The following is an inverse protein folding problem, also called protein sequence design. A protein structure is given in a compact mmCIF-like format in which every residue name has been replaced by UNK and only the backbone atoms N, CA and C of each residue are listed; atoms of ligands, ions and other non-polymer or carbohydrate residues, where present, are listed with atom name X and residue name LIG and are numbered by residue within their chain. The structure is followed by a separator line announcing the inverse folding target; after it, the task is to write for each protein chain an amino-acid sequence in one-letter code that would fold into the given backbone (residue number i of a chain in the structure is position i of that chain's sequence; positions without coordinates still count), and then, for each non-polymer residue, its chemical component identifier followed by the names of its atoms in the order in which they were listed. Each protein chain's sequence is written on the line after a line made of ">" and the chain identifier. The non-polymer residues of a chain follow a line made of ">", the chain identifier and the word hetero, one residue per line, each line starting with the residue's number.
data_IF_454620204727
#
_entry.id   IF_454620204727
#
_cell.length_a   1.000
_cell.length_b   1.000
_cell.length_c   1.000
_cell.angle_alpha   90.00
_cell.angle_beta   90.00
_cell.angle_gamma   90.00
#
_symmetry.space_group_name_H-M   'P 1'
#
loop_
_entity.id
_entity.type
_entity.pdbx_description
1 polymer ?
#
# COMPACT_ATOMS: atom_id res chain seq x y z
N UNK A 1 3.97 -29.40 2.53
CA UNK A 1 5.50 -29.42 2.88
C UNK A 1 5.67 -30.32 4.19
N UNK A 2 4.41 -31.21 4.93
CA UNK A 2 4.65 -31.67 6.14
C UNK A 2 5.50 -33.35 5.61
N UNK A 3 5.27 -33.70 4.72
CA UNK A 3 5.57 -34.72 3.80
C UNK A 3 7.50 -34.31 3.67
N UNK A 4 7.77 -33.20 3.09
CA UNK A 4 9.23 -32.86 3.34
C UNK A 4 9.65 -33.64 4.37
N UNK A 5 9.67 -33.30 5.48
CA UNK A 5 10.35 -33.38 7.01
C UNK A 5 11.33 -32.22 7.41
N UNK A 6 11.10 -31.43 6.34
CA UNK A 6 11.67 -30.42 7.12
C UNK A 6 11.05 -29.33 7.71
N UNK A 7 11.88 -28.82 8.79
CA UNK A 7 11.33 -28.43 10.02
C UNK A 7 11.17 -26.53 9.39
N UNK A 8 10.18 -26.38 9.92
CA UNK A 8 9.61 -25.13 10.15
C UNK A 8 11.05 -24.11 10.78
N UNK A 9 10.91 -22.56 10.20
CA UNK A 9 12.05 -21.63 10.77
C UNK A 9 11.77 -21.34 12.34
N UNK A 10 12.30 -21.45 13.60
CA UNK A 10 12.41 -21.35 14.36
C UNK A 10 13.08 -19.49 14.81
N UNK A 11 12.48 -18.75 14.61
CA UNK A 11 12.97 -17.33 14.88
C UNK A 11 13.82 -17.16 15.86
N UNK A 12 13.94 -17.43 17.14
CA UNK A 12 15.00 -17.55 18.71
C UNK A 12 16.56 -18.41 18.40
N UNK A 13 16.56 -19.44 17.36
CA UNK A 13 17.26 -20.21 17.48
C UNK A 13 18.01 -20.20 15.74
N UNK A 14 16.62 -19.05 14.81
CA UNK A 14 17.64 -19.30 13.26
C UNK A 14 17.61 -20.08 12.69
N UNK A 15 16.87 -21.17 13.00
CA UNK A 15 17.60 -22.34 12.09
C UNK A 15 15.73 -22.89 11.66
N UNK A 16 15.70 -23.51 10.61
CA UNK A 16 14.46 -23.92 10.33
C UNK A 16 14.86 -23.92 8.53
N UNK A 17 13.92 -24.22 7.62
CA UNK A 17 13.67 -24.60 6.59
C UNK A 17 12.48 -23.50 5.70
N UNK A 18 11.13 -23.77 6.28
CA UNK A 18 10.18 -22.99 5.82
C UNK A 18 9.95 -21.56 6.77
N UNK A 19 10.08 -20.81 5.79
CA UNK A 19 10.01 -19.88 6.42
C UNK A 19 8.44 -18.63 6.30
N UNK A 20 8.13 -19.00 5.42
CA UNK A 20 6.72 -17.97 5.34
C UNK A 20 6.42 -18.65 4.24
N UNK A 21 4.96 -18.81 3.85
CA UNK A 21 4.03 -18.91 2.56
C UNK A 21 2.88 -18.06 3.05
N UNK A 22 2.80 -16.82 1.73
CA UNK A 22 2.10 -16.20 1.51
C UNK A 22 1.52 -16.50 0.36
N UNK A 23 -0.04 -16.31 0.57
CA UNK A 23 -1.40 -16.25 -0.66
C UNK A 23 -1.67 -15.12 -1.00
N UNK A 24 -2.03 -14.66 -1.46
CA UNK A 24 -2.33 -13.19 -2.44
C UNK A 24 -3.36 -13.74 -2.97
N UNK A 25 -4.46 -13.49 -2.97
CA UNK A 25 -6.32 -13.44 -3.54
C UNK A 25 -6.25 -11.96 -4.47
N UNK A 26 -6.81 -12.56 -5.66
CA UNK A 26 -8.08 -12.07 -6.43
C UNK A 26 -8.80 -11.64 -6.24
N UNK A 27 -10.13 -11.08 -5.82
CA UNK A 27 -11.46 -10.78 -5.69
C UNK A 27 -12.78 -10.90 -7.68
N UNK A 28 -11.22 -9.88 -7.97
CA UNK A 28 -11.72 -9.86 -9.41
C UNK A 28 -12.03 -11.33 -10.41
N UNK A 29 -10.50 -12.34 -10.11
CA UNK A 29 -10.95 -13.27 -11.29
C UNK A 29 -10.70 -14.32 -9.94
N UNK A 30 -10.93 -14.56 -9.10
CA UNK A 30 -10.76 -15.85 -7.66
C UNK A 30 -9.20 -16.57 -8.39
N UNK A 31 -8.04 -15.81 -8.92
CA UNK A 31 -6.69 -16.09 -8.92
C UNK A 31 -5.80 -15.84 -7.51
N UNK A 32 -5.03 -16.75 -7.76
CA UNK A 32 -3.66 -16.61 -6.43
C UNK A 32 -2.92 -16.68 -6.86
N UNK A 33 -2.22 -15.79 -5.81
CA UNK A 33 -0.33 -15.65 -6.24
C UNK A 33 -0.06 -16.59 -4.54
N UNK A 34 1.15 -17.56 -4.71
CA UNK A 34 1.54 -17.95 -4.18
C UNK A 34 3.23 -18.51 -3.52
N UNK A 35 3.52 -17.89 -2.48
CA UNK A 35 4.81 -17.51 -2.64
C UNK A 35 5.11 -17.85 -1.51
N UNK A 36 6.24 -19.33 -1.55
CA UNK A 36 6.88 -19.81 -0.80
C UNK A 36 8.56 -19.27 -0.12
N UNK A 37 8.66 -18.62 0.92
CA UNK A 37 9.86 -18.59 1.35
C UNK A 37 10.17 -19.64 2.36
N UNK A 38 11.88 -19.52 1.93
CA UNK A 38 12.75 -21.13 2.93
C UNK A 38 13.91 -20.39 3.22
N UNK A 39 14.75 -21.11 4.05
CA UNK A 39 16.02 -20.73 4.06
C UNK A 39 16.53 -21.64 2.92
N UNK A 40 17.69 -21.49 3.12
CA UNK A 40 18.88 -22.12 2.02
C UNK A 40 18.87 -23.74 2.48
N UNK A 41 19.00 -24.10 4.06
CA UNK A 41 19.12 -25.36 4.71
C UNK A 41 17.89 -25.73 4.54
N UNK A 42 18.42 -27.22 3.80
CA UNK A 42 17.72 -28.47 3.27
C UNK A 42 16.97 -27.98 1.88
N UNK A 43 17.88 -26.60 1.16
CA UNK A 43 17.00 -26.74 -0.34
C UNK A 43 17.07 -28.08 -1.09
N UNK A 44 18.26 -28.34 -0.95
CA UNK A 44 19.10 -29.85 -2.15
C UNK A 44 18.09 -30.57 -1.69
N UNK A 45 17.32 -31.30 -0.83
CA UNK A 45 16.25 -32.00 -0.53
C UNK A 45 14.72 -31.94 -0.75
N UNK A 46 14.67 -30.63 -0.95
CA UNK A 46 13.34 -30.24 -1.17
C UNK A 46 12.79 -30.80 -2.29
N UNK A 47 11.63 -30.64 -2.60
CA UNK A 47 10.97 -31.27 -3.69
C UNK A 47 10.22 -30.31 -4.47
N UNK A 48 10.98 -29.31 -5.03
CA UNK A 48 10.03 -28.43 -5.67
C UNK A 48 9.33 -28.06 -6.57
N UNK A 49 9.47 -29.26 -7.34
CA UNK A 49 8.59 -30.05 -8.62
C UNK A 49 6.98 -30.46 -7.99
N UNK A 50 7.65 -31.26 -7.04
CA UNK A 50 6.38 -31.84 -6.61
C UNK A 50 5.49 -30.92 -5.56
N UNK A 51 6.08 -29.61 -5.14
CA UNK A 51 5.01 -29.02 -3.96
C UNK A 51 4.83 -27.94 -5.35
N UNK A 52 4.81 -27.92 -6.51
CA UNK A 52 4.32 -26.81 -7.22
C UNK A 52 3.11 -27.70 -8.02
N UNK A 53 3.54 -29.29 -8.40
CA UNK A 53 2.30 -29.93 -9.05
C UNK A 53 1.25 -30.28 -7.31
N UNK A 54 1.26 -30.14 -6.74
CA UNK A 54 0.70 -30.83 -5.50
C UNK A 54 -0.30 -29.19 -5.38
N UNK A 55 0.30 -27.82 -5.31
CA UNK A 55 -0.25 -26.71 -5.11
C UNK A 55 -1.33 -26.72 -6.89
N UNK A 56 -1.03 -26.95 -7.67
CA UNK A 56 -1.62 -26.98 -8.98
C UNK A 56 -2.88 -28.32 -8.84
N UNK A 57 -2.43 -29.45 -8.48
CA UNK A 57 -3.50 -30.36 -8.38
C UNK A 57 -4.59 -29.87 -7.58
N UNK A 58 -4.54 -28.88 -6.49
CA UNK A 58 -5.39 -29.12 -5.20
C UNK A 58 -6.46 -27.31 -5.42
N UNK A 59 -5.65 -26.35 -6.43
CA UNK A 59 -6.23 -25.59 -6.86
C UNK A 59 -6.23 -24.94 -8.00
N UNK A 60 -5.29 -25.78 -9.23
CA UNK A 60 -6.09 -25.65 -10.36
C UNK A 60 -5.91 -24.45 -11.13
N UNK A 61 -6.78 -24.14 -11.86
CA UNK A 61 -7.09 -22.67 -12.63
C UNK A 61 -7.24 -21.21 -11.95
N UNK A 62 -7.32 -21.54 -10.10
CA UNK A 62 -7.15 -20.57 -9.95
C UNK A 62 -5.99 -19.51 -9.21
N UNK A 63 -4.81 -20.74 -9.72
CA UNK A 63 -3.24 -20.62 -9.49
C UNK A 63 -2.70 -19.60 -10.67
N UNK A 64 -2.91 -18.31 -10.59
CA UNK A 64 -1.90 -17.60 -11.26
C UNK A 64 -0.65 -17.77 -11.36
N UNK A 65 -0.17 -17.83 -10.51
CA UNK A 65 1.48 -17.45 -10.79
C UNK A 65 1.82 -18.51 -8.81
N UNK A 66 3.51 -19.06 -9.40
CA UNK A 66 3.83 -19.72 -8.37
C UNK A 66 5.13 -18.86 -7.83
N UNK A 67 5.78 -18.71 -6.75
CA UNK A 67 7.23 -18.28 -6.22
C UNK A 67 7.75 -18.56 -5.78
N UNK A 68 8.60 -19.05 -5.66
CA UNK A 68 9.94 -18.98 -4.33
C UNK A 68 11.24 -18.08 -4.02
N UNK A 69 11.31 -17.83 -2.86
CA UNK A 69 12.12 -17.17 -2.30
C UNK A 69 13.15 -17.55 -1.29
N UNK A 70 14.54 -17.64 -1.18
CA UNK A 70 15.32 -18.24 -0.18
C UNK A 70 16.00 -16.85 0.39
N UNK A 71 15.48 -16.58 1.79
CA UNK A 71 15.96 -15.94 2.84
C UNK A 71 16.60 -16.82 4.03
N UNK A 72 17.93 -16.01 3.77
CA UNK A 72 18.65 -16.26 4.83
C UNK A 72 18.76 -15.18 6.04
N UNK A 73 18.28 -14.06 5.62
CA UNK A 73 18.40 -12.98 6.79
C UNK A 73 18.05 -13.57 8.17
N UNK A 74 18.29 -12.64 9.29
CA UNK A 74 18.53 -13.62 10.97
C UNK A 74 16.57 -12.39 10.83
N UNK A 75 16.38 -11.39 10.22
CA UNK A 75 14.91 -10.94 10.45
C UNK A 75 13.91 -12.10 9.72
N UNK A 76 12.78 -12.41 10.34
CA UNK A 76 11.40 -12.76 10.37
C UNK A 76 10.62 -12.20 9.47
N UNK A 77 10.70 -12.12 8.30
CA UNK A 77 10.15 -11.01 7.47
C UNK A 77 9.77 -11.62 6.16
N UNK A 78 8.84 -11.78 5.88
CA UNK A 78 7.89 -11.86 4.29
C UNK A 78 8.43 -11.36 3.16
N UNK A 79 8.82 -9.99 3.58
CA UNK A 79 9.47 -8.98 2.61
C UNK A 79 11.37 -9.40 2.48
N UNK A 80 11.51 -9.07 1.87
CA UNK A 80 13.08 -9.67 1.01
C UNK A 80 13.45 -8.52 0.29
N UNK A 81 14.93 -7.72 1.34
CA UNK A 81 15.78 -7.14 0.59
C UNK A 81 16.49 -8.02 -0.24
N UNK A 82 17.13 -8.55 -0.15
CA UNK A 82 17.91 -8.89 -0.44
C UNK A 82 18.06 -10.66 -1.65
N UNK A 83 16.67 -11.08 -0.78
CA UNK A 83 16.32 -12.24 -1.79
C UNK A 83 16.52 -12.56 -3.38
N UNK A 84 16.89 -13.75 -3.67
CA UNK A 84 16.68 -14.45 -5.08
C UNK A 84 15.04 -14.86 -5.07
N UNK A 85 14.67 -14.42 -5.61
CA UNK A 85 12.56 -14.71 -6.14
C UNK A 85 13.15 -15.61 -7.26
N UNK A 86 12.50 -16.83 -7.53
CA UNK A 86 12.26 -17.44 -8.56
C UNK A 86 11.18 -17.97 -9.02
N UNK A 87 10.12 -17.54 -10.09
CA UNK A 87 9.18 -17.74 -10.60
C UNK A 87 9.32 -19.26 -10.99
N UNK A 88 8.79 -20.00 -10.04
CA UNK A 88 7.96 -21.77 -10.50
C UNK A 88 6.91 -21.74 -11.52
N UNK A 89 6.10 -21.47 -11.34
CA UNK A 89 4.67 -21.37 -12.10
C UNK A 89 4.14 -19.86 -12.04
N UNK A 90 3.68 -19.72 -13.97
CA UNK A 90 2.71 -18.63 -14.14
C UNK A 90 3.60 -16.89 -14.39
N UNK A 91 2.04 -16.32 -13.66
CA UNK A 91 2.62 -14.73 -13.59
C UNK A 91 3.17 -14.55 -12.37
N UNK A 92 3.76 -13.28 -12.09
CA UNK A 92 4.25 -12.16 -11.09
C UNK A 92 3.11 -11.58 -10.83
N UNK A 93 2.19 -11.58 -11.00
CA UNK A 93 0.76 -10.38 -10.59
C UNK A 93 -0.30 -11.00 -10.66
N UNK A 94 -0.93 -10.37 -10.53
CA UNK A 94 -2.59 -10.53 -10.21
C UNK A 94 -3.44 -9.07 -10.35
N UNK A 95 -4.48 -9.40 -10.79
CA UNK A 95 -5.22 -7.72 -11.26
C UNK A 95 -6.34 -7.68 -9.94
N UNK A 96 -6.49 -6.68 -9.75
CA UNK A 96 -7.70 -6.28 -8.63
C UNK A 96 -8.42 -5.26 -9.46
N UNK A 97 -9.66 -5.28 -8.78
CA UNK A 97 -10.41 -3.94 -9.04
C UNK A 97 -11.09 -2.80 -8.18
N UNK A 98 -11.04 -1.79 -8.01
CA UNK A 98 -11.46 -0.84 -6.80
C UNK A 98 -11.81 0.46 -7.93
N UNK A 99 -12.97 0.50 -7.67
CA UNK A 99 -14.46 1.60 -8.09
C UNK A 99 -14.20 1.83 -9.01
N UNK A 100 -13.94 1.04 -10.59
CA UNK A 100 -13.85 0.57 -12.20
C UNK A 100 -13.07 0.92 -12.29
N UNK A 101 -11.17 1.18 -11.21
CA UNK A 101 -9.90 1.35 -11.89
C UNK A 101 -9.44 -0.43 -11.90
N UNK A 102 -8.46 -1.21 -12.33
CA UNK A 102 -7.40 -2.03 -12.62
C UNK A 102 -6.46 -1.75 -12.30
N UNK A 103 -6.08 -2.38 -10.82
CA UNK A 103 -4.90 -2.54 -10.46
C UNK A 103 -4.20 -3.93 -10.36
N UNK A 104 -2.81 -3.59 -10.76
CA UNK A 104 -2.06 -4.82 -11.21
C UNK A 104 -1.05 -4.91 -9.17
N UNK A 105 -1.36 -6.17 -8.78
CA UNK A 105 -1.01 -6.50 -7.46
C UNK A 105 0.18 -7.41 -7.33
N UNK A 106 1.63 -6.93 -7.72
CA UNK A 106 2.35 -8.16 -6.96
C UNK A 106 2.61 -8.75 -5.73
N UNK A 107 3.13 -9.68 -5.67
CA UNK A 107 3.49 -10.69 -3.96
C UNK A 107 3.70 -9.46 -3.36
N UNK A 108 4.88 -8.30 -3.23
CA UNK A 108 5.56 -7.87 -2.37
C UNK A 108 4.81 -6.11 -2.51
N UNK A 109 3.74 -6.19 -3.54
CA UNK A 109 3.01 -4.73 -3.44
C UNK A 109 2.19 -4.32 -2.39
N UNK A 110 1.95 -3.37 -1.27
CA UNK A 110 0.86 -3.14 -0.42
C UNK A 110 -0.33 -3.11 -1.09
N UNK A 111 -1.21 -3.97 -0.87
CA UNK A 111 -2.44 -3.57 -1.31
C UNK A 111 -3.79 -3.73 -0.37
N UNK A 112 -4.95 -3.67 -0.09
CA UNK A 112 -5.73 -3.82 1.03
C UNK A 112 -5.89 -4.83 1.12
N UNK A 113 -6.12 -5.81 1.94
CA UNK A 113 -6.75 -7.10 1.72
C UNK A 113 -8.10 -7.32 1.96
N UNK A 114 -8.99 -6.45 2.27
CA UNK A 114 -10.31 -6.28 2.00
C UNK A 114 -10.67 -5.18 0.82
N UNK A 115 -10.64 -5.44 -0.03
CA UNK A 115 -11.21 -4.62 -1.39
C UNK A 115 -12.33 -4.06 -1.39
N UNK A 116 -13.40 -4.86 -0.75
CA UNK A 116 -14.59 -4.42 -0.91
C UNK A 116 -14.86 -3.15 0.22
N UNK A 117 -14.41 -2.96 1.40
CA UNK A 117 -14.28 -2.27 2.70
C UNK A 117 -13.11 -1.20 2.54
N UNK A 118 -11.98 -1.42 1.70
CA UNK A 118 -11.12 -0.63 0.77
C UNK A 118 -11.74 0.32 -0.35
N UNK A 119 -12.69 -0.14 -0.79
CA UNK A 119 -14.09 0.78 -1.62
C UNK A 119 -14.40 1.91 -0.76
N UNK A 120 -15.10 1.82 0.45
CA UNK A 120 -15.79 2.16 1.43
C UNK A 120 -15.03 3.26 1.42
N UNK A 121 -13.49 3.01 2.66
CA UNK A 121 -12.54 3.73 2.58
C UNK A 121 -12.15 5.00 1.91
N UNK A 122 -11.26 4.62 0.74
CA UNK A 122 -11.30 5.78 -0.48
C UNK A 122 -12.06 5.87 -0.86
N UNK A 123 -13.62 6.19 -1.27
CA UNK A 123 -14.81 6.85 -1.33
C UNK A 123 -15.04 7.63 -0.45
N UNK A 124 -15.03 7.25 0.82
CA UNK A 124 -15.32 8.60 1.77
C UNK A 124 -13.95 9.67 2.21
N UNK A 125 -12.73 8.98 1.73
CA UNK A 125 -11.71 9.52 2.23
C UNK A 125 -11.92 10.89 0.93
N UNK A 126 -11.98 10.37 -0.51
CA UNK A 126 -12.36 11.00 -1.29
C UNK A 126 -13.54 12.41 -1.45
N UNK A 127 -14.82 11.25 -1.26
CA UNK A 127 -15.68 12.40 -0.70
C UNK A 127 -15.22 13.73 -0.12
N UNK A 128 -14.53 13.56 0.98
CA UNK A 128 -14.36 14.32 2.31
C UNK A 128 -13.05 15.67 1.73
N UNK A 129 -12.28 15.02 0.64
CA UNK A 129 -10.72 15.39 0.15
C UNK A 129 -12.00 16.99 -1.17
N UNK A 130 -12.85 16.29 -1.79
CA UNK A 130 -13.40 16.74 -2.94
C UNK A 130 -14.76 17.73 -2.67
N UNK A 131 -14.91 17.12 -1.44
CA UNK A 131 -16.16 18.50 -1.24
C UNK A 131 -15.39 20.03 -1.20
N UNK A 132 -16.00 20.69 -2.14
CA UNK A 132 -16.23 21.63 -2.28
C UNK A 132 -14.17 22.28 -2.75
N UNK A 133 -14.04 21.60 -3.29
CA UNK A 133 -12.30 22.01 -3.46
C UNK A 133 -12.25 22.58 -5.31
N UNK A 134 -12.51 23.52 -5.66
CA UNK A 134 -12.46 24.31 -6.88
C UNK A 134 -11.77 23.20 -7.85
N UNK A 135 -12.17 23.20 -9.11
CA UNK A 135 -11.62 22.38 -10.11
C UNK A 135 -10.19 23.23 -10.50
N UNK A 136 -9.23 22.33 -10.79
CA UNK A 136 -7.70 22.91 -10.91
C UNK A 136 -6.82 23.20 -9.89
N UNK A 137 -7.55 22.95 -8.50
CA UNK A 137 -6.33 23.11 -7.23
C UNK A 137 -5.76 21.91 -7.70
N UNK A 138 -4.22 21.77 -6.99
CA UNK A 138 -3.14 20.61 -6.82
C UNK A 138 -3.94 19.84 -5.71
N UNK A 139 -3.29 18.81 -5.84
CA UNK A 139 -3.83 17.70 -4.68
C UNK A 139 -2.19 16.91 -4.39
N UNK A 140 -1.76 16.74 -3.37
CA UNK A 140 -0.90 15.85 -2.83
C UNK A 140 -1.55 14.49 -2.39
N UNK A 141 -1.09 13.31 -2.99
CA UNK A 141 -1.21 11.84 -2.43
C UNK A 141 0.24 11.95 -1.41
N UNK A 142 0.47 11.96 0.11
CA UNK A 142 1.03 11.32 0.41
C UNK A 142 1.32 9.86 1.20
N UNK A 143 2.69 9.60 1.06
CA UNK A 143 2.79 7.80 1.44
C UNK A 143 2.04 7.40 0.33
N UNK A 144 1.87 7.63 -0.51
CA UNK A 144 0.99 7.18 -2.08
C UNK A 144 0.95 5.53 -2.18
N UNK A 145 2.03 4.58 -1.37
CA UNK A 145 1.99 3.36 -2.45
C UNK A 145 2.34 2.95 -3.80
N UNK A 146 1.38 2.14 -4.35
CA UNK A 146 1.15 1.88 -5.19
C UNK A 146 0.02 2.64 -6.20
N UNK A 147 -0.26 4.19 -5.47
CA UNK A 147 -1.04 5.53 -6.77
C UNK A 147 -2.33 4.53 -6.01
N UNK A 148 -2.98 4.48 -5.39
CA UNK A 148 -4.38 3.88 -5.31
C UNK A 148 -5.03 5.25 -5.41
N UNK A 149 -4.98 5.71 -4.51
CA UNK A 149 -6.03 6.93 -3.94
C UNK A 149 -5.93 7.66 -5.07
N UNK A 150 -4.44 8.29 -5.61
CA UNK A 150 -4.16 9.65 -6.03
C UNK A 150 -5.00 9.19 -7.67
N UNK A 151 -4.57 7.63 -8.00
CA UNK A 151 -5.95 7.45 -9.52
C UNK A 151 -7.03 7.40 -9.21
N UNK A 152 -7.56 7.11 -7.94
CA UNK A 152 -8.86 7.19 -8.11
C UNK A 152 -9.61 8.98 -7.62
N UNK A 153 -8.68 9.36 -6.93
CA UNK A 153 -9.14 10.87 -7.41
C UNK A 153 -8.57 11.38 -8.83
N UNK A 154 -7.72 10.74 -9.38
CA UNK A 154 -7.61 11.90 -10.70
C UNK A 154 -8.71 10.98 -11.60
N UNK A 155 -9.46 9.97 -11.78
CA UNK A 155 -10.88 9.56 -12.11
C UNK A 155 -11.96 10.62 -12.28
N UNK A 156 -11.93 10.65 -10.26
CA UNK A 156 -13.08 11.66 -9.71
C UNK A 156 -13.09 12.92 -10.59
N UNK A 157 -12.09 13.20 -10.40
CA UNK A 157 -11.74 14.93 -10.72
C UNK A 157 -11.77 15.18 -12.28
N UNK A 158 -11.29 13.99 -13.20
CA UNK A 158 -11.21 14.34 -14.82
C UNK A 158 -9.87 15.54 -14.90
N UNK A 159 -10.04 16.15 -14.10
CA UNK A 159 -9.12 17.34 -14.36
C UNK A 159 -8.38 18.09 -12.94
N UNK A 160 -6.83 18.54 -13.17
CA UNK A 160 -5.98 19.05 -11.94
C UNK A 160 -5.17 18.14 -12.19
N UNK A 161 -3.78 18.78 -11.64
CA UNK A 161 -2.84 18.23 -11.20
C UNK A 161 -3.01 17.27 -9.57
N UNK A 162 -2.36 15.93 -9.90
CA UNK A 162 -2.55 15.34 -8.41
C UNK A 162 -1.38 14.27 -8.87
N UNK A 163 -0.63 14.55 -7.51
CA UNK A 163 1.00 14.08 -7.33
C UNK A 163 1.43 13.01 -6.27
N UNK A 164 1.83 12.27 -6.66
CA UNK A 164 1.78 10.81 -5.30
C UNK A 164 2.93 10.75 -5.29
N UNK A 165 3.38 10.69 -3.80
CA UNK A 165 5.05 10.44 -3.47
C UNK A 165 5.31 9.50 -2.47
N UNK A 166 5.67 8.77 -2.81
CA UNK A 166 6.01 7.40 -1.29
C UNK A 166 7.98 7.31 -1.84
N UNK A 167 7.99 6.36 -0.47
CA UNK A 167 9.56 5.86 -0.27
C UNK A 167 10.27 4.74 -1.02
N UNK A 168 8.91 4.01 -1.14
CA UNK A 168 9.41 3.01 -2.33
C UNK A 168 9.33 2.88 -3.32
N UNK A 169 10.38 2.77 -4.33
CA UNK A 169 10.46 3.20 -5.71
C UNK A 169 9.57 1.87 -6.78
N UNK A 170 9.72 0.61 -5.92
CA UNK A 170 8.86 -0.48 -6.75
C UNK A 170 7.47 -0.12 -6.71
N UNK A 171 6.52 0.39 -5.61
CA UNK A 171 5.75 0.85 -5.52
C UNK A 171 5.56 2.02 -6.58
N UNK A 172 6.27 3.10 -7.35
CA UNK A 172 5.99 3.90 -7.40
C UNK A 172 6.26 3.60 -8.78
N UNK A 173 7.05 2.55 -9.25
CA UNK A 173 6.64 1.60 -10.54
C UNK A 173 5.39 0.98 -11.14
N UNK A 174 4.86 0.31 -10.00
CA UNK A 174 3.59 -0.36 -10.20
C UNK A 174 2.71 0.73 -10.32
N UNK A 175 2.85 2.12 -9.42
CA UNK A 175 1.61 3.05 -9.26
C UNK A 175 1.78 3.67 -11.19
N UNK A 176 2.91 4.10 -11.81
CA UNK A 176 3.25 4.74 -13.13
C UNK A 176 2.80 3.50 -13.60
N UNK A 177 2.60 2.56 -14.01
CA UNK A 177 2.01 1.33 -14.84
C UNK A 177 0.54 0.86 -14.59
N UNK A 178 0.05 1.21 -13.43
CA UNK A 178 -1.44 1.04 -13.36
C UNK A 178 -1.98 2.46 -13.43
N UNK A 179 -1.79 3.82 -13.38
CA UNK A 179 -1.87 5.03 -14.01
C UNK A 179 -2.09 4.62 -15.47
N UNK A 180 -1.07 4.45 -16.71
CA UNK A 180 -1.15 3.96 -17.54
C UNK A 180 -2.44 3.23 -18.34
N UNK A 181 -2.03 2.02 -17.69
CA UNK A 181 -3.26 1.63 -17.99
C UNK A 181 -4.85 1.41 -17.70
N UNK A 182 -5.14 2.33 -16.38
CA UNK A 182 -6.31 3.18 -16.73
C UNK A 182 -6.15 3.91 -17.18
N UNK A 183 -5.19 4.63 -18.21
CA UNK A 183 -5.69 5.62 -19.25
C UNK A 183 -5.54 7.28 -18.56
N UNK A 184 -4.57 7.24 -17.27
CA UNK A 184 -4.62 8.55 -16.60
C UNK A 184 -3.78 8.83 -16.88
N UNK A 185 -3.52 10.54 -17.47
CA UNK A 185 -2.71 11.37 -17.46
C UNK A 185 -2.83 12.62 -17.09
N UNK A 186 -3.18 12.95 -15.28
CA UNK A 186 -3.17 14.13 -14.95
C UNK A 186 -2.69 13.42 -13.60
N UNK A 187 -2.13 12.38 -13.37
CA UNK A 187 -1.27 11.77 -12.17
C UNK A 187 0.15 11.57 -12.75
N UNK A 188 0.63 12.17 -11.54
CA UNK A 188 2.40 12.19 -11.29
C UNK A 188 2.59 11.61 -10.52
N UNK A 189 3.82 10.63 -10.44
CA UNK A 189 4.12 9.87 -9.01
C UNK A 189 5.89 9.47 -9.16
N UNK A 190 6.30 10.08 -7.52
CA UNK A 190 7.73 10.19 -7.17
C UNK A 190 8.09 9.38 -6.38
N UNK A 191 9.45 8.50 -6.86
CA UNK A 191 9.90 8.09 -5.89
C UNK A 191 10.63 9.22 -4.72
N UNK A 192 10.30 9.07 -3.36
CA UNK A 192 11.18 9.69 -2.79
C UNK A 192 10.46 9.89 -1.16
N UNK A 193 11.48 10.07 -0.07
CA UNK A 193 11.12 10.44 1.82
C UNK A 193 10.23 11.81 1.57
N UNK A 194 8.98 11.73 1.73
CA UNK A 194 8.10 12.95 1.70
C UNK A 194 8.75 14.03 2.73
N UNK A 195 9.46 14.25 3.60
CA UNK A 195 10.33 15.15 4.17
C UNK A 195 11.12 15.73 3.77
N UNK A 196 12.10 14.95 2.40
CA UNK A 196 12.96 15.18 0.99
C UNK A 196 12.66 15.84 0.49
N UNK A 197 11.08 15.36 -0.29
CA UNK A 197 10.58 15.54 -1.73
C UNK A 197 9.81 17.09 -1.11
N UNK A 198 9.35 17.52 0.08
CA UNK A 198 9.13 18.61 0.64
C UNK A 198 9.60 19.92 0.31
N UNK A 199 10.75 19.13 0.67
CA UNK A 199 12.12 19.93 0.58
C UNK A 199 12.77 20.49 -0.50
N UNK A 200 12.75 19.51 -1.10
CA UNK A 200 13.32 19.88 -2.81
C UNK A 200 12.29 20.86 -3.43
N UNK A 201 10.79 21.13 -2.96
CA UNK A 201 10.03 20.87 -4.08
C UNK A 201 9.10 22.40 -3.67
N UNK A 202 9.71 23.51 -3.08
CA UNK A 202 9.37 24.78 -2.85
C UNK A 202 8.35 25.33 -3.61
N UNK A 203 8.21 25.23 -4.23
CA UNK A 203 7.24 25.70 -6.04
C UNK A 203 5.55 25.11 -4.64
N UNK A 204 5.38 24.15 -4.59
CA UNK A 204 4.20 23.53 -4.12
C UNK A 204 3.57 23.85 -2.68
N UNK A 205 4.24 25.07 -1.86
CA UNK A 205 4.03 26.08 -1.44
C UNK A 205 2.59 26.95 -1.65
N UNK A 206 1.87 26.84 -1.09
CA UNK A 206 0.79 28.05 -1.07
C UNK A 206 0.00 27.63 -2.41
N UNK A 207 0.17 26.51 -2.83
CA UNK A 207 -0.29 26.06 -4.36
C UNK A 207 -1.32 24.93 -4.39
N UNK A 208 -0.72 23.82 -3.34
CA UNK A 208 -1.92 22.90 -2.55
C UNK A 208 -3.07 23.15 -2.19
N UNK A 209 -3.97 22.89 -2.73
CA UNK A 209 -5.63 22.90 -2.80
C UNK A 209 -5.94 21.96 -1.65
N UNK A 210 -5.58 20.64 -1.60
CA UNK A 210 -5.93 19.21 -0.55
C UNK A 210 -4.59 18.57 -0.33
N UNK A 211 -4.71 17.97 0.77
CA UNK A 211 -3.57 17.08 0.89
C UNK A 211 -4.67 15.83 1.48
N UNK A 212 -3.88 14.48 0.40
CA UNK A 212 -4.37 13.27 1.65
C UNK A 212 -2.97 12.43 1.53
N UNK A 213 -3.13 12.06 2.74
CA UNK A 213 -2.06 11.48 3.79
C UNK A 213 -3.31 10.21 3.77
N UNK A 214 -1.69 8.82 3.79
CA UNK A 214 -1.89 7.39 4.41
C UNK A 214 -0.76 6.82 4.71
N UNK A 215 -0.24 7.16 6.38
CA UNK A 215 1.09 7.07 6.60
C UNK A 215 1.14 6.13 6.98
N UNK A 216 1.84 5.02 7.46
CA UNK A 216 2.47 4.32 8.19
C UNK A 216 2.07 3.87 9.08
N UNK A 217 2.05 2.58 10.12
CA UNK A 217 1.36 2.31 11.17
C UNK A 217 2.05 3.46 12.59
N UNK A 218 2.78 3.93 12.34
CA UNK A 218 3.71 4.51 13.27
C UNK A 218 3.18 6.25 13.24
N UNK A 219 2.58 6.44 12.19
CA UNK A 219 2.17 7.54 11.95
C UNK A 219 2.89 8.71 11.05
N UNK A 220 2.85 10.25 10.96
CA UNK A 220 3.95 11.21 10.31
C UNK A 220 5.61 11.14 11.19
N UNK A 221 6.67 11.26 10.99
CA UNK A 221 7.27 12.04 11.75
C UNK A 221 7.38 13.64 11.93
N UNK A 222 7.45 13.98 13.07
CA UNK A 222 7.26 15.20 13.54
C UNK A 222 8.04 15.99 12.46
N UNK A 223 9.43 15.67 11.96
CA UNK A 223 9.83 16.75 11.38
C UNK A 223 8.90 17.01 9.53
N UNK A 224 8.35 15.88 9.43
CA UNK A 224 7.68 15.60 7.91
C UNK A 224 6.61 16.03 7.94
N UNK A 225 5.64 15.86 9.19
CA UNK A 225 4.46 16.70 9.64
C UNK A 225 4.82 18.18 9.89
N UNK A 226 5.46 18.85 10.18
CA UNK A 226 6.03 20.31 10.05
C UNK A 226 5.89 20.86 8.46
N UNK A 227 6.60 19.88 7.73
CA UNK A 227 7.23 20.44 6.31
C UNK A 227 5.06 20.06 5.82
N UNK A 228 4.97 18.94 6.05
CA UNK A 228 3.40 18.66 5.75
C UNK A 228 2.59 20.12 5.96
N UNK A 229 2.26 20.45 6.83
CA UNK A 229 1.29 21.75 7.48
C UNK A 229 2.30 23.36 6.60
N UNK A 230 3.84 22.80 6.64
CA UNK A 230 4.18 24.56 6.08
C UNK A 230 3.59 24.06 4.55
N UNK A 231 3.23 23.58 4.00
CA UNK A 231 2.53 23.29 2.55
C UNK A 231 1.27 24.63 2.05
N UNK A 232 0.71 24.85 3.95
CA UNK A 232 -0.32 25.43 3.76
C UNK A 232 -1.64 25.09 2.71
N UNK A 233 -2.17 23.72 2.86
CA UNK A 233 -3.09 23.24 1.84
C UNK A 233 -4.68 24.04 3.04
N UNK A 234 -5.41 24.64 2.31
CA UNK A 234 -6.65 24.29 2.92
C UNK A 234 -7.24 23.32 3.66
N UNK A 235 -7.17 22.19 2.92
CA UNK A 235 -7.64 20.77 3.74
C UNK A 235 -6.77 19.77 3.56
N UNK A 236 -6.96 19.09 4.74
CA UNK A 236 -5.85 17.41 4.58
C UNK A 236 -7.03 16.47 5.37
N UNK A 237 -7.04 15.32 4.55
CA UNK A 237 -7.85 13.97 4.23
C UNK A 237 -6.70 13.17 4.96
N UNK A 238 -7.02 12.59 6.45
CA UNK A 238 -5.97 11.56 6.78
C UNK A 238 -6.20 10.71 7.17
N UNK A 239 -5.69 9.27 6.89
CA UNK A 239 -6.41 8.02 6.93
C UNK A 239 -5.49 7.26 7.40
N UNK A 240 -5.50 6.87 8.84
CA UNK A 240 -5.10 6.31 9.61
C UNK A 240 -5.64 4.45 9.86
N UNK A 241 -4.53 3.33 10.04
CA UNK A 241 -4.86 2.79 10.60
C UNK A 241 -4.49 2.44 12.22
N UNK A 242 -4.26 3.32 12.55
CA UNK A 242 -3.88 3.83 14.16
C UNK A 242 -4.59 5.07 14.57
N UNK A 243 -5.30 4.88 14.76
CA UNK A 243 -6.15 6.24 15.55
C UNK A 243 -5.08 6.87 16.43
N UNK A 244 -4.26 6.12 17.74
CA UNK A 244 -3.68 7.00 18.32
C UNK A 244 -2.67 7.84 18.22
N UNK A 245 -1.88 7.39 16.72
CA UNK A 245 -1.08 7.97 15.73
C UNK A 245 -1.68 9.21 15.26
N UNK A 246 -2.51 8.97 14.41
CA UNK A 246 -3.99 10.39 14.14
C UNK A 246 -3.89 11.04 15.15
N UNK A 247 -4.21 10.64 16.10
CA UNK A 247 -4.74 11.64 17.49
C UNK A 247 -3.24 12.61 17.64
N UNK A 248 -2.50 12.07 17.86
CA UNK A 248 -0.87 12.54 17.94
C UNK A 248 -0.59 13.46 17.32
N UNK A 249 -1.00 13.58 16.20
CA UNK A 249 -0.43 14.24 14.92
C UNK A 249 -1.28 15.22 14.60
N UNK A 250 -2.72 14.65 15.10
CA UNK A 250 -3.51 15.92 15.36
C UNK A 250 -3.39 17.36 15.44
N UNK A 251 -2.62 16.68 17.33
CA UNK A 251 -2.82 17.93 17.88
C UNK A 251 -1.69 18.85 17.33
N UNK A 252 -0.40 18.40 16.56
CA UNK A 252 0.25 19.15 15.93
C UNK A 252 -0.57 20.14 14.75
N UNK A 253 -1.37 19.39 14.28
CA UNK A 253 -2.02 19.95 13.19
C UNK A 253 -3.54 21.11 13.68
N UNK A 254 -3.77 21.35 14.79
CA UNK A 254 -4.73 21.62 15.57
C UNK A 254 -3.49 23.30 16.02
N UNK A 255 -2.44 22.69 16.73
CA UNK A 255 -1.30 24.23 17.11
C UNK A 255 -1.24 25.03 15.92
N UNK A 256 -1.29 24.35 14.69
CA UNK A 256 -0.90 25.37 13.51
C UNK A 256 -2.10 25.76 12.53
N UNK A 257 -3.51 25.71 13.37
CA UNK A 257 -4.93 26.47 12.57
C UNK A 257 -5.53 26.04 12.28
N UNK A 258 -5.47 24.55 12.28
CA UNK A 258 -6.07 23.19 11.32
C UNK A 258 -7.35 23.06 12.28
N UNK A 259 -8.48 22.97 11.93
CA UNK A 259 -10.04 21.98 12.70
C UNK A 259 -10.00 20.85 12.43
N UNK A 260 -10.55 20.24 13.02
CA UNK A 260 -11.52 19.46 12.54
C UNK A 260 -12.65 18.72 12.34
N UNK A 261 -13.22 19.03 11.12
CA UNK A 261 -14.21 19.17 10.26
C UNK A 261 -15.10 17.55 10.52
N UNK A 262 -14.59 16.68 9.85
CA UNK A 262 -15.04 15.51 9.83
C UNK A 262 -14.25 14.36 10.21
N UNK A 263 -15.36 13.37 10.72
CA UNK A 263 -14.21 12.09 11.25
C UNK A 263 -15.06 10.99 10.89
N UNK A 264 -14.58 9.88 10.49
CA UNK A 264 -15.68 8.71 9.76
C UNK A 264 -14.70 7.68 10.76
N UNK A 265 -14.97 6.47 10.88
CA UNK A 265 -14.00 4.81 10.88
C UNK A 265 -14.42 3.78 9.62
N UNK A 266 -14.00 2.74 9.52
CA UNK A 266 -14.40 2.02 8.79
C UNK A 266 -13.64 0.81 8.86
N UNK A 267 -14.64 -0.28 9.63
CA UNK A 267 -14.36 -1.74 9.93
C UNK A 267 -13.38 -2.21 8.90
N UNK A 268 -12.12 -2.03 8.53
CA UNK A 268 -11.86 -2.76 7.44
C UNK A 268 -10.90 -4.26 7.99
N UNK A 269 -11.32 -4.53 8.85
CA UNK A 269 -10.64 -6.15 9.49
C UNK A 269 -11.71 -7.09 10.58
N UNK A 270 -13.22 -6.98 10.02
CA UNK A 270 -13.99 -7.29 10.52
C UNK A 270 -12.94 -8.72 11.93
N UNK A 271 -13.75 -8.32 13.03
CA UNK A 271 -13.41 -9.59 14.18
C UNK A 271 -12.10 -9.37 14.62
N UNK A 272 -11.57 -8.05 14.33
CA UNK A 272 -10.00 -7.83 15.11
C UNK A 272 -10.37 -6.73 15.96
N UNK A 273 -9.55 -6.24 16.27
CA UNK A 273 -8.88 -4.87 17.09
C UNK A 273 -8.86 -3.61 16.28
N UNK A 274 -8.60 -3.95 15.29
CA UNK A 274 -8.06 -3.25 13.94
C UNK A 274 -8.92 -2.25 13.08
N UNK A 275 -9.15 -0.68 13.21
CA UNK A 275 -9.71 -0.16 12.59
C UNK A 275 -9.30 1.04 11.80
N UNK A 276 -9.91 1.52 10.74
CA UNK A 276 -9.41 2.41 9.72
C UNK A 276 -10.30 3.97 9.96
N UNK A 277 -9.62 4.79 10.75
CA UNK A 277 -10.06 5.71 10.56
C UNK A 277 -9.88 7.21 9.58
N UNK A 278 -10.93 8.40 9.58
CA UNK A 278 -10.40 8.98 8.44
C UNK A 278 -11.00 10.56 9.22
N UNK A 279 -9.98 11.40 8.44
CA UNK A 279 -10.15 12.72 9.40
C UNK A 279 -10.08 13.67 8.43
N UNK A 280 -10.87 14.59 8.37
CA UNK A 280 -10.85 15.84 7.41
C UNK A 280 -10.62 17.08 8.43
N UNK A 281 -9.32 17.72 7.98
CA UNK A 281 -8.57 18.93 8.95
C UNK A 281 -9.29 19.89 7.32
N UNK A 282 -9.22 21.07 8.05
CA UNK A 282 -9.53 22.41 7.15
C UNK A 282 -8.84 23.32 8.25
N UNK A 283 -8.45 24.74 7.35
CA UNK A 283 -7.41 25.95 8.10
C UNK A 283 -8.71 26.62 8.08
N UNK A 284 -8.17 27.08 9.24
CA UNK A 284 -9.77 28.22 9.65
C UNK A 284 -9.01 29.70 9.24
#
# INVERSE_FOLDING_TARGET
>A
LESSKLPAWHPPKKTGFFRHIVVRKSFKDDQLLVHLVTSSEGISTFDVDGFVAKVLELHGPRIAGIQHTINNDVADRSKIENGKTKVLYGALMVEENLLGLTFQMRMESFFQTNPKCAELLYQKAIDYLLEDLPDGEAILDLFCGTGTIAQLIAVRRGKGNITGVDIVPEAIVDAKENALKNGLYNVEFYAADVGKFLKERPEFEGKIGALIIDPPRAGIAPKTLLKTIALGAKRIVYISCNPSTQARDASTLFDAGYILEKFSLVDQFPHTGHIESIAKFVKS
#
